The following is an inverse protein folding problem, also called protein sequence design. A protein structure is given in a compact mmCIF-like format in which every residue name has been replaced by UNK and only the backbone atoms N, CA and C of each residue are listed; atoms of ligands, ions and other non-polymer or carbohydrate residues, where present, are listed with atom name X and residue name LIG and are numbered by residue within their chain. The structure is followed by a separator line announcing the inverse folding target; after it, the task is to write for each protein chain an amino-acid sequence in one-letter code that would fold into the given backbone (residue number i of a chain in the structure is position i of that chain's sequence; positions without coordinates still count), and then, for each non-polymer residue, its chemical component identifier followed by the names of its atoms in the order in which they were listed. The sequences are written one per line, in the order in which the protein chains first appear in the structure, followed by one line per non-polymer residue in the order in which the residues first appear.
data_IF_188171013837
#
_entry.id   IF_188171013837
#
_cell.length_a   1.000
_cell.length_b   1.000
_cell.length_c   1.000
_cell.angle_alpha   90.00
_cell.angle_beta   90.00
_cell.angle_gamma   90.00
#
_symmetry.space_group_name_H-M   'P 1'
#
loop_
_entity.id
_entity.type
_entity.pdbx_description
1 polymer ?
#
# COMPACT_ATOMS: atom_id res chain seq x y z
N UNK A 1 3.47 12.53 17.60
CA UNK A 1 4.05 13.00 16.18
C UNK A 1 3.16 11.82 15.03
N UNK A 2 2.63 11.63 13.83
CA UNK A 2 2.37 10.99 12.82
C UNK A 2 2.69 9.79 12.58
N UNK A 3 1.84 8.36 12.23
CA UNK A 3 2.83 7.16 11.84
C UNK A 3 3.17 7.24 10.54
N UNK A 4 4.49 7.23 10.23
CA UNK A 4 4.64 7.35 9.06
C UNK A 4 4.78 5.70 7.46
N UNK A 5 3.81 6.28 6.99
CA UNK A 5 3.60 4.86 6.30
C UNK A 5 4.49 4.75 4.82
N UNK A 6 5.58 4.09 4.53
CA UNK A 6 6.44 4.56 3.23
C UNK A 6 5.52 3.33 2.35
N UNK A 7 4.74 3.65 1.05
CA UNK A 7 4.63 2.88 -0.29
C UNK A 7 6.00 2.37 -1.35
N UNK A 8 6.24 1.57 -1.39
CA UNK A 8 7.23 1.74 -2.01
C UNK A 8 7.94 0.17 -2.53
N UNK A 9 8.33 -0.16 -4.05
CA UNK A 9 9.09 -1.09 -4.63
C UNK A 9 9.28 -0.69 -5.49
N UNK A 10 10.53 -1.65 -5.73
CA UNK A 10 11.79 -0.73 -7.24
C UNK A 10 11.07 -1.08 -8.21
N UNK A 11 9.97 -2.32 -8.59
CA UNK A 11 9.67 -2.68 -9.69
C UNK A 11 8.67 -1.55 -10.21
N UNK A 12 8.11 -1.21 -11.29
CA UNK A 12 7.68 -1.02 -12.00
C UNK A 12 5.71 -1.12 -12.38
N UNK A 13 4.41 -0.52 -12.12
CA UNK A 13 3.25 -0.97 -12.47
C UNK A 13 2.60 -1.96 -11.63
N UNK A 14 3.36 -1.87 -9.92
CA UNK A 14 3.29 -3.01 -9.08
C UNK A 14 1.81 -1.99 -8.15
N UNK A 15 1.71 -1.64 -8.30
CA UNK A 15 0.24 -0.55 -7.73
C UNK A 15 0.65 0.43 -6.29
N UNK A 16 1.99 1.03 -6.91
CA UNK A 16 2.70 1.73 -5.34
C UNK A 16 1.12 2.97 -5.07
N UNK A 17 1.02 3.69 -6.17
CA UNK A 17 -0.13 5.00 -6.20
C UNK A 17 -1.29 4.43 -5.94
N UNK A 18 -1.55 3.27 -6.41
CA UNK A 18 -3.11 2.80 -6.26
C UNK A 18 -2.87 2.61 -4.52
N UNK A 19 -2.50 1.82 -4.44
CA UNK A 19 -2.32 1.14 -2.49
C UNK A 19 -2.35 2.80 -1.81
N UNK A 20 -1.35 3.53 -2.15
CA UNK A 20 -1.40 4.77 -1.15
C UNK A 20 -2.57 5.67 -1.55
N UNK A 21 -2.96 5.91 -2.31
CA UNK A 21 -4.34 6.98 -2.91
C UNK A 21 -6.02 6.07 -1.94
N UNK A 22 -5.70 5.22 -2.62
CA UNK A 22 -6.85 3.81 -1.34
C UNK A 22 -7.03 3.55 0.31
N UNK A 23 -5.34 3.33 0.33
CA UNK A 23 -5.47 4.07 2.02
C UNK A 23 -5.54 5.94 2.52
N UNK A 24 -5.21 6.55 1.46
CA UNK A 24 -5.59 7.73 2.40
C UNK A 24 -6.78 8.54 2.32
N UNK A 25 -7.76 8.07 0.99
CA UNK A 25 -9.16 7.42 1.14
C UNK A 25 -9.70 7.02 2.08
N UNK A 26 -9.33 6.09 2.37
CA UNK A 26 -10.34 5.14 3.44
C UNK A 26 -9.51 5.45 4.71
N UNK A 27 -8.79 6.51 5.03
CA UNK A 27 -7.91 7.12 6.24
C UNK A 27 -9.28 8.23 6.71
N UNK A 28 -8.78 8.84 5.51
CA UNK A 28 -10.01 10.32 5.26
C UNK A 28 -11.27 10.31 5.87
N UNK A 29 -12.16 9.19 5.49
CA UNK A 29 -13.61 8.60 5.61
C UNK A 29 -13.61 8.10 6.76
N UNK A 30 -12.47 8.12 7.79
CA UNK A 30 -12.60 7.21 9.18
C UNK A 30 -12.70 8.21 10.01
N UNK A 31 -12.41 9.55 9.57
CA UNK A 31 -11.90 11.02 10.27
C UNK A 31 -10.73 11.04 10.91
N UNK A 32 -9.67 10.24 10.01
CA UNK A 32 -8.25 10.65 10.38
C UNK A 32 -7.76 11.36 9.36
N UNK A 33 -6.66 12.20 10.42
CA UNK A 33 -5.86 13.56 9.60
C UNK A 33 -4.81 12.91 8.76
N UNK A 34 -5.02 12.94 7.51
CA UNK A 34 -3.26 12.39 6.88
C UNK A 34 -3.29 13.26 6.17
N UNK A 35 -1.87 13.06 6.12
CA UNK A 35 -0.18 13.78 5.57
C UNK A 35 -0.41 12.98 4.15
N UNK A 36 0.03 13.59 3.76
CA UNK A 36 0.31 12.87 2.16
C UNK A 36 1.83 13.73 1.28
N UNK A 37 2.60 12.30 0.86
CA UNK A 37 3.54 12.74 0.25
C UNK A 37 3.68 12.10 -1.13
N UNK A 38 3.63 13.00 -2.20
CA UNK A 38 4.11 12.20 -3.52
C UNK A 38 5.45 12.21 -4.01
N UNK A 39 6.25 11.40 -4.13
CA UNK A 39 7.76 11.28 -4.53
C UNK A 39 7.81 10.95 -5.75
N UNK A 40 6.88 10.45 -6.16
CA UNK A 40 6.60 10.12 -8.02
C UNK A 40 6.92 11.21 -8.63
N UNK A 41 7.49 11.96 -9.55
CA UNK A 41 7.50 12.94 -10.58
C UNK A 41 7.19 12.65 -11.67
N UNK A 42 6.45 11.28 -11.92
CA UNK A 42 5.83 10.69 -13.07
C UNK A 42 4.52 11.48 -12.96
N UNK A 43 4.17 11.24 -12.10
CA UNK A 43 2.25 11.72 -11.62
C UNK A 43 1.46 10.72 -11.12
N UNK A 44 0.20 10.52 -11.30
CA UNK A 44 -0.46 9.21 -11.28
C UNK A 44 -1.22 9.32 -10.03
N UNK A 45 -0.58 10.10 -8.81
CA UNK A 45 -1.39 10.18 -7.43
C UNK A 45 -2.91 11.20 -7.81
N UNK A 46 -3.51 10.79 -7.00
CA UNK A 46 -4.84 11.37 -6.88
C UNK A 46 -4.79 12.60 -5.93
N UNK A 47 -3.76 12.47 -4.58
CA UNK A 47 -3.84 12.73 -3.21
C UNK A 47 -2.55 13.96 -3.92
N UNK A 48 -2.61 15.10 -3.81
CA UNK A 48 -1.50 16.09 -3.95
C UNK A 48 -0.37 16.35 -2.72
N UNK A 49 0.51 16.47 -3.10
CA UNK A 49 1.22 16.00 -1.75
C UNK A 49 1.14 17.57 -0.62
N UNK A 50 1.21 17.16 0.52
CA UNK A 50 0.26 18.38 1.54
C UNK A 50 0.57 17.51 2.91
N UNK A 51 0.85 18.61 3.70
CA UNK A 51 1.72 18.60 5.35
C UNK A 51 0.53 18.91 5.98
N UNK A 52 -0.18 18.44 6.74
CA UNK A 52 -0.94 18.60 7.91
C UNK A 52 -0.69 18.74 9.03
N UNK A 53 -0.83 19.90 10.05
CA UNK A 53 -0.72 19.94 11.57
C UNK A 53 -1.60 18.56 11.88
N UNK A 54 -0.61 18.33 13.04
CA UNK A 54 -1.14 16.64 13.82
C UNK A 54 -2.06 15.89 13.29
N UNK A 55 -1.27 15.44 12.10
CA UNK A 55 -1.79 14.20 11.25
C UNK A 55 -1.88 13.08 12.24
N UNK A 56 -2.73 12.31 12.00
CA UNK A 56 -2.61 10.86 12.71
C UNK A 56 -1.71 9.67 11.80
N UNK A 57 -1.99 9.80 9.96
CA UNK A 57 -0.92 9.21 9.40
C UNK A 57 0.19 10.32 8.60
N UNK A 58 0.95 9.90 7.93
CA UNK A 58 1.47 10.01 6.93
C UNK A 58 1.63 9.04 5.70
N UNK A 59 1.62 9.42 4.66
CA UNK A 59 1.40 8.29 3.17
C UNK A 59 2.75 9.11 2.50
N UNK A 60 3.49 7.81 2.46
CA UNK A 60 4.43 8.36 1.31
C UNK A 60 4.73 7.17 -0.12
N UNK A 61 4.50 8.00 -1.08
CA UNK A 61 4.02 7.14 -2.38
C UNK A 61 5.77 7.64 -3.12
N UNK A 62 6.26 6.88 -3.14
CA UNK A 62 7.79 6.10 -3.67
C UNK A 62 7.65 6.07 -5.45
N UNK A 63 8.49 6.46 -6.21
CA UNK A 63 8.99 6.22 -7.66
C UNK A 63 9.58 5.15 -7.06
N UNK A 64 9.54 4.29 -8.59
CA UNK A 64 9.91 3.25 -8.68
C UNK A 64 11.49 2.69 -8.82
N UNK A 65 12.30 3.56 -9.20
CA UNK A 65 13.49 3.37 -9.41
C UNK A 65 14.50 3.82 -8.66
N UNK A 66 13.77 4.09 -6.68
CA UNK A 66 15.37 4.59 -6.01
C UNK A 66 15.37 3.38 -4.73
N UNK A 67 16.54 2.82 -5.55
CA UNK A 67 16.78 1.95 -4.40
C UNK A 67 17.55 2.59 -2.95
N UNK A 68 18.55 3.75 -3.57
CA UNK A 68 19.50 4.26 -2.73
C UNK A 68 18.92 5.03 -1.39
N UNK A 69 17.69 6.08 -1.82
CA UNK A 69 17.02 7.05 -1.21
C UNK A 69 15.84 6.07 0.03
N UNK A 70 15.39 4.74 -0.77
CA UNK A 70 14.73 3.96 -0.29
C UNK A 70 15.08 3.51 1.85
N UNK A 71 16.27 3.16 1.52
CA UNK A 71 16.97 3.19 2.61
C UNK A 71 16.82 4.19 3.45
N UNK A 72 16.72 5.22 3.36
CA UNK A 72 16.91 6.70 4.19
C UNK A 72 15.07 7.12 4.50
N UNK A 73 14.55 6.73 3.12
CA UNK A 73 13.10 7.21 3.78
C UNK A 73 12.31 6.00 4.92
N UNK A 74 12.91 4.69 4.67
CA UNK A 74 12.68 3.45 5.85
C UNK A 74 12.99 3.62 6.68
N UNK A 75 14.43 3.92 7.15
CA UNK A 75 14.74 4.72 8.87
C UNK A 75 13.59 5.59 9.25
N UNK A 76 12.95 6.70 8.38
CA UNK A 76 12.17 7.67 9.27
C UNK A 76 10.83 6.80 9.05
N UNK A 77 10.62 5.75 8.57
CA UNK A 77 9.28 5.05 8.68
C UNK A 77 8.89 4.20 9.74
N UNK A 78 7.36 4.10 10.45
CA UNK A 78 6.87 3.34 11.34
C UNK A 78 6.78 1.77 10.50
N UNK A 79 6.20 2.39 9.04
CA UNK A 79 5.79 0.70 8.42
C UNK A 79 6.19 1.17 6.92
N UNK A 80 6.64 -0.14 6.05
CA UNK A 80 6.70 -0.02 4.94
C UNK A 80 5.34 -0.96 4.18
N UNK A 81 4.86 -0.72 3.28
CA UNK A 81 4.09 -1.28 2.31
C UNK A 81 5.19 -1.82 1.41
N UNK A 82 4.95 -2.74 1.06
CA UNK A 82 5.32 -3.01 -0.41
C UNK A 82 4.39 -4.13 -1.35
N UNK A 83 3.47 -2.85 -2.37
CA UNK A 83 2.65 -3.94 -3.35
C UNK A 83 3.71 -4.76 -4.44
N UNK A 84 2.90 -5.51 -4.35
CA UNK A 84 3.15 -6.44 -5.97
C UNK A 84 2.44 -7.04 -6.32
N UNK A 85 2.23 -7.57 -7.29
CA UNK A 85 1.64 -8.28 -7.96
C UNK A 85 1.83 -9.85 -8.36
N UNK A 86 0.68 -10.78 -7.96
CA UNK A 86 0.82 -12.71 -7.97
C UNK A 86 1.76 -12.70 -9.33
N UNK A 87 3.02 -12.73 -9.47
CA UNK A 87 3.65 -13.01 -10.52
C UNK A 87 4.93 -13.78 -10.26
N UNK A 88 5.66 -14.21 -10.71
CA UNK A 88 6.83 -14.52 -10.53
C UNK A 88 8.11 -13.58 -11.11
N UNK A 89 7.91 -12.70 -12.04
CA UNK A 89 8.69 -11.90 -12.53
C UNK A 89 8.81 -10.53 -11.11
N UNK A 90 7.56 -10.33 -10.68
CA UNK A 90 7.56 -9.29 -10.01
C UNK A 90 8.00 -9.64 -8.42
N UNK A 91 7.98 -11.32 -7.98
CA UNK A 91 8.28 -11.89 -6.97
C UNK A 91 9.99 -11.92 -6.45
N UNK A 92 10.80 -12.04 -7.28
CA UNK A 92 12.33 -11.89 -6.84
C UNK A 92 12.89 -10.61 -7.48
N UNK A 93 12.53 -9.39 -7.57
CA UNK A 93 12.82 -8.19 -7.24
C UNK A 93 12.16 -7.61 -6.35
N UNK A 94 10.94 -8.20 -5.76
CA UNK A 94 10.40 -7.54 -4.66
C UNK A 94 10.97 -8.33 -3.71
N UNK A 95 11.19 -9.52 -3.08
CA UNK A 95 11.64 -9.95 -1.96
C UNK A 95 13.26 -9.83 -1.93
N UNK A 96 13.85 -9.12 -2.83
CA UNK A 96 15.39 -8.84 -2.66
C UNK A 96 15.02 -7.58 -1.86
N UNK A 97 14.18 -6.48 -2.68
CA UNK A 97 13.87 -5.53 -1.51
C UNK A 97 13.57 -5.20 -0.43
N UNK A 98 12.39 -6.76 0.01
CA UNK A 98 12.06 -6.60 1.21
C UNK A 98 12.67 -7.13 1.98
N UNK A 99 14.25 -8.08 2.11
CA UNK A 99 15.03 -8.91 2.25
C UNK A 99 15.80 -7.55 2.51
N UNK A 100 16.46 -6.36 1.93
CA UNK A 100 17.24 -5.38 2.11
C UNK A 100 16.72 -4.34 3.40
N UNK A 101 15.43 -4.25 3.10
CA UNK A 101 14.47 -3.00 4.46
C UNK A 101 14.07 -3.83 5.49
N UNK A 102 13.93 -4.67 5.46
CA UNK A 102 13.65 -5.15 6.99
C UNK A 102 13.96 -5.25 8.13
N UNK A 103 15.45 -4.77 8.11
CA UNK A 103 16.64 -4.08 8.75
C UNK A 103 16.43 -2.73 9.65
N UNK A 104 15.73 -2.09 8.89
CA UNK A 104 15.45 -0.68 9.00
C UNK A 104 13.68 -0.74 9.39
N UNK A 105 13.43 -0.81 9.07
CA UNK A 105 11.64 -0.96 9.05
C UNK A 105 10.72 -2.00 8.72
N UNK A 106 9.68 -2.29 10.01
CA UNK A 106 8.78 -3.36 9.80
C UNK A 106 8.42 -3.35 8.47
N UNK A 107 8.27 -4.63 7.40
CA UNK A 107 7.92 -4.70 6.07
C UNK A 107 6.78 -5.12 6.32
N UNK A 108 5.59 -5.39 5.38
CA UNK A 108 4.58 -5.96 4.54
C UNK A 108 4.40 -6.14 3.34
N UNK A 109 3.75 -7.06 3.28
CA UNK A 109 3.48 -7.06 1.47
C UNK A 109 1.85 -6.49 1.04
N UNK A 110 1.70 -6.03 0.25
CA UNK A 110 0.24 -5.82 -0.54
C UNK A 110 0.27 -6.63 -1.68
N UNK A 111 -0.87 -7.66 -1.84
CA UNK A 111 -1.03 -8.35 -2.70
C UNK A 111 -1.78 -8.06 -3.60
N UNK A 112 -1.66 -6.77 -4.59
CA UNK A 112 -2.33 -6.50 -6.00
C UNK A 112 -2.72 -6.92 -7.08
N UNK A 113 -3.68 -6.77 -7.73
CA UNK A 113 -4.25 -7.71 -8.54
C UNK A 113 -4.76 -9.12 -8.76
N UNK A 114 -5.11 -8.99 -7.09
CA UNK A 114 -5.19 -10.92 -6.88
C UNK A 114 -6.90 -11.47 -7.56
N UNK A 115 -6.37 -12.42 -7.46
CA UNK A 115 -8.08 -13.21 -8.54
C UNK A 115 -7.65 -14.89 -7.61
N UNK A 116 -8.75 -14.83 -6.36
CA UNK A 116 -8.45 -15.96 -5.70
C UNK A 116 -8.50 -17.28 -6.23
N UNK A 117 -9.40 -17.12 -7.55
CA UNK A 117 -9.53 -18.64 -7.89
C UNK A 117 -8.66 -18.92 -9.26
N UNK A 118 -7.52 -18.26 -8.80
CA UNK A 118 -6.48 -18.53 -10.48
C UNK A 118 -5.45 -19.07 -8.96
N UNK A 119 -5.23 -20.36 -9.76
CA UNK A 119 -4.03 -20.84 -9.35
C UNK A 119 -2.76 -20.44 -9.58
N UNK A 120 -1.94 -19.20 -10.05
CA UNK A 120 -1.13 -18.58 -10.20
C UNK A 120 -1.25 -18.08 -8.87
N UNK A 121 -2.37 -17.12 -8.19
CA UNK A 121 -2.33 -16.94 -7.25
C UNK A 121 -2.01 -17.16 -5.82
N UNK A 122 -2.36 -18.46 -5.75
CA UNK A 122 -2.90 -19.70 -4.88
C UNK A 122 -1.32 -20.03 -4.83
N UNK A 123 0.19 -20.20 -5.73
CA UNK A 123 1.09 -20.28 -6.41
C UNK A 123 1.92 -19.57 -5.42
N UNK A 124 1.55 -18.09 -5.97
CA UNK A 124 1.92 -16.94 -5.12
C UNK A 124 1.95 -16.80 -3.54
N UNK A 125 0.88 -17.16 -3.15
CA UNK A 125 0.61 -17.50 -1.88
C UNK A 125 1.49 -17.99 -1.63
N UNK A 126 1.46 -19.39 -2.20
CA UNK A 126 2.79 -20.18 -0.84
C UNK A 126 3.89 -20.03 -1.23
N UNK A 127 4.27 -19.53 -2.11
CA UNK A 127 6.05 -18.99 -2.42
C UNK A 127 6.00 -17.75 -1.31
N UNK A 128 5.68 -16.86 -0.91
CA UNK A 128 5.26 -15.84 0.21
C UNK A 128 6.02 -16.23 1.20
N UNK A 129 4.63 -17.11 1.75
CA UNK A 129 5.37 -17.94 2.79
C UNK A 129 6.17 -19.03 2.83
N UNK A 130 6.41 -19.81 1.98
CA UNK A 130 7.89 -20.55 2.14
C UNK A 130 8.96 -18.85 2.09
N UNK A 131 8.79 -17.95 1.49
CA UNK A 131 9.99 -16.95 1.91
C UNK A 131 9.71 -16.32 3.52
N UNK A 132 8.81 -17.07 3.82
CA UNK A 132 8.46 -15.68 5.27
C UNK A 132 8.28 -14.62 5.41
N UNK A 133 7.66 -14.24 4.06
CA UNK A 133 7.02 -12.67 4.10
C UNK A 133 5.64 -12.81 4.39
N UNK A 134 5.49 -11.62 5.48
CA UNK A 134 3.95 -11.33 5.67
C UNK A 134 3.49 -10.19 4.77
N UNK A 135 2.08 -11.14 4.21
CA UNK A 135 1.18 -10.28 3.88
C UNK A 135 0.11 -9.39 4.50
N UNK A 136 -0.01 -8.38 4.19
CA UNK A 136 -0.94 -6.81 4.99
C UNK A 136 -2.43 -7.37 4.25
N UNK A 137 -2.43 -7.64 2.94
CA UNK A 137 -4.01 -7.44 2.76
C UNK A 137 -3.22 -7.69 0.88
N UNK A 138 -4.89 -8.54 0.43
CA UNK A 138 -5.44 -8.35 -0.94
C UNK A 138 -6.00 -7.75 -1.46
N UNK A 139 -5.77 -6.90 -2.55
CA UNK A 139 -6.38 -6.07 -3.37
C UNK A 139 -6.91 -6.91 -4.79
N UNK A 140 -7.99 -6.80 -4.86
CA UNK A 140 -8.71 -7.97 -6.02
C UNK A 140 -7.96 -6.95 -7.45
N UNK A 141 -8.48 -7.58 -8.50
CA UNK A 141 -8.08 -7.38 -9.88
C UNK A 141 -9.46 -7.04 -10.48
N UNK A 142 -9.36 -5.63 -10.46
CA UNK A 142 -10.81 -4.91 -10.61
C UNK A 142 -11.13 -3.48 -11.31
N UNK A 143 -11.66 -3.61 -12.31
CA UNK A 143 -11.49 -2.34 -13.07
C UNK A 143 -12.73 -0.80 -12.24
N UNK A 144 -12.78 -1.33 -11.12
CA UNK A 144 -13.42 -0.40 -9.91
C UNK A 144 -12.39 0.57 -9.87
N UNK A 145 -10.87 0.50 -9.75
CA UNK A 145 -9.52 0.91 -9.06
C UNK A 145 -9.54 2.45 -10.07
N UNK A 146 -9.48 1.77 -11.29
CA UNK A 146 -9.03 2.55 -11.78
C UNK A 146 -10.04 3.57 -12.38
N UNK A 147 -11.47 2.95 -12.70
CA UNK A 147 -12.68 4.33 -12.60
C UNK A 147 -12.82 4.68 -11.40
N UNK A 148 -12.36 4.78 -10.35
CA UNK A 148 -12.35 5.35 -9.14
C UNK A 148 -11.30 6.46 -9.27
N UNK A 149 -10.10 6.06 -9.64
CA UNK A 149 -9.59 7.39 -10.08
C UNK A 149 -9.69 8.20 -10.98
N UNK A 150 -10.30 7.65 -12.15
CA UNK A 150 -10.58 8.77 -12.97
C UNK A 150 -12.15 9.85 -12.02
N UNK A 151 -12.58 9.38 -11.22
CA UNK A 151 -13.14 10.26 -10.39
C UNK A 151 -13.14 11.27 -9.60
N UNK A 152 -11.20 11.01 -9.14
CA UNK A 152 -10.46 11.85 -8.32
C UNK A 152 -11.16 10.93 -6.57
N UNK A 153 -11.51 10.09 -6.90
CA UNK A 153 -12.20 9.24 -5.58
C UNK A 153 -11.29 8.20 -5.39
N UNK A 154 -11.48 6.98 -4.11
CA UNK A 154 -11.59 5.89 -3.61
C UNK A 154 -12.76 5.01 -4.12
N UNK A 155 -12.41 3.65 -4.05
CA UNK A 155 -13.53 2.55 -4.64
C UNK A 155 -13.94 2.67 -3.31
N UNK A 156 -13.98 2.98 -1.92
CA UNK A 156 -15.02 3.22 -0.75
C UNK A 156 -15.96 4.08 -0.61
N UNK A 157 -16.35 5.04 -1.95
CA UNK A 157 -17.17 5.98 -2.19
C UNK A 157 -17.89 5.37 -3.23
N UNK A 158 -17.74 5.15 -4.14
CA UNK A 158 -18.82 4.84 -5.42
C UNK A 158 -20.00 3.32 -4.84
N UNK A 159 -18.93 2.40 -4.17
CA UNK A 159 -19.13 1.01 -3.56
C UNK A 159 -18.86 0.45 -2.53
N UNK A 160 -19.54 1.44 -1.54
CA UNK A 160 -18.64 0.84 -0.19
C UNK A 160 -18.69 -0.58 0.63
N UNK A 161 -19.52 -1.40 0.01
CA UNK A 161 -19.78 -2.92 0.17
C UNK A 161 -19.27 -4.03 -1.13
N UNK A 162 -18.94 -3.29 -2.27
CA UNK A 162 -18.14 -4.01 -3.42
C UNK A 162 -17.01 -4.71 -3.05
N UNK A 163 -16.59 -5.57 -3.24
CA UNK A 163 -15.10 -6.41 -2.89
C UNK A 163 -13.92 -5.28 -2.93
N UNK A 164 -13.57 -4.78 -3.96
CA UNK A 164 -12.70 -3.98 -3.40
C UNK A 164 -12.68 -2.52 -2.23
N UNK A 165 -14.02 -2.20 -2.59
CA UNK A 165 -13.85 -1.17 -1.40
C UNK A 165 -13.74 -2.06 0.19
N UNK A 166 -14.63 -3.77 0.59
CA UNK A 166 -13.88 -4.65 1.56
C UNK A 166 -12.63 -4.83 1.71
N UNK A 167 -11.79 -4.80 0.45
CA UNK A 167 -10.33 -5.33 0.74
C UNK A 167 -9.57 -3.81 0.98
N UNK A 168 -10.29 -2.89 0.59
CA UNK A 168 -9.43 -1.48 0.90
C UNK A 168 -9.50 -1.46 2.25
N UNK A 169 -10.96 -1.30 2.79
CA UNK A 169 -11.08 -1.17 4.81
C UNK A 169 -10.61 -2.16 5.32
N UNK A 170 -10.22 -3.72 4.80
CA UNK A 170 -9.74 -4.87 6.00
C UNK A 170 -8.13 -4.49 5.48
N UNK A 171 -7.47 -3.65 4.48
CA UNK A 171 -5.77 -3.26 4.31
C UNK A 171 -5.80 -2.18 5.29
N UNK A 172 -6.68 -1.56 5.53
CA UNK A 172 -6.84 -0.09 6.15
C UNK A 172 -6.66 -0.73 7.48
N UNK A 173 -7.78 -1.59 8.36
CA UNK A 173 -7.82 -1.77 9.28
C UNK A 173 -6.19 -2.82 9.79
N UNK A 174 -6.05 -3.58 9.31
CA UNK A 174 -4.64 -4.42 9.17
C UNK A 174 -3.29 -3.25 9.12
N UNK A 175 -3.21 -2.10 8.67
CA UNK A 175 -2.53 -0.97 8.61
C UNK A 175 -2.30 -0.30 9.96
N UNK A 176 -3.40 0.00 10.75
CA UNK A 176 -3.79 0.68 11.67
C UNK A 176 -3.78 -0.26 12.56
N UNK A 177 -3.79 -1.30 12.52
CA UNK A 177 -3.27 -2.36 13.81
C UNK A 177 -1.66 -2.53 13.90
N UNK A 178 -1.12 -2.84 12.69
CA UNK A 178 0.43 -2.50 12.93
C UNK A 178 1.24 -1.46 13.14
N UNK A 179 0.52 -0.36 13.49
CA UNK A 179 0.68 0.96 13.62
C UNK A 179 0.26 1.32 15.34
N UNK A 180 -0.78 0.17 15.97
CA UNK A 180 -0.83 0.83 17.22
C UNK A 180 -2.50 1.70 17.09
N UNK A 181 -2.83 1.93 16.18
CA UNK A 181 -4.19 2.86 15.66
C UNK A 181 -5.28 2.31 15.42
N UNK A 182 -5.37 0.92 16.30
CA UNK A 182 -6.97 0.13 15.80
C UNK A 182 -8.20 1.09 15.92
N UNK A 183 -8.02 1.84 17.29
CA UNK A 183 -8.93 2.53 17.62
C UNK A 183 -9.39 3.63 16.90
N UNK A 184 -9.03 3.98 16.05
CA UNK A 184 -8.77 4.99 15.19
C UNK A 184 -10.16 4.56 14.19
N UNK A 185 -10.25 3.55 13.74
CA UNK A 185 -10.96 2.93 12.38
C UNK A 185 -12.19 1.98 13.24
N UNK A 186 -13.85 2.38 13.40
CA UNK A 186 -14.85 1.59 13.45
C UNK A 186 -15.59 0.31 13.00
#
# INVERSE_FOLDING_TARGET
MASIILVANPKGGTGKTTVADELAFCFERNNLTVSFANLDNQGGTIHETVERPNSDVMIVDTPGQLKDQAKDWAKSADLLLVPTNPSVRDAIPTIDFVKSMKRYVPVRLVINRYQANRVVCKQFDEFVAEQGLSVLGRLPDSTAFPKAAMNRDGVITDRPYGPPAMAVKELARNVLSELGLSHRIR
#
